data_IF_377238100141
#
_entry.id   IF_377238100141
#
_cell.length_a   1.000
_cell.length_b   1.000
_cell.length_c   1.000
_cell.angle_alpha   90.00
_cell.angle_beta   90.00
_cell.angle_gamma   90.00
#
_symmetry.space_group_name_H-M   'P 1'
#
loop_
_entity.id
_entity.type
_entity.pdbx_description
1 polymer ?
#
# COMPACT_ATOMS: atom_id res chain seq x y z
N UNK A 1 -1.67 17.21 12.92
CA UNK A 1 -0.23 16.99 12.20
C UNK A 1 1.16 17.29 12.58
N UNK A 2 1.99 16.49 12.56
CA UNK A 2 3.60 17.00 13.39
C UNK A 2 4.10 17.01 12.24
N UNK A 3 5.55 18.45 11.95
CA UNK A 3 6.40 17.80 10.67
C UNK A 3 7.67 17.16 11.23
N UNK A 4 7.27 16.05 10.29
CA UNK A 4 8.96 15.25 10.09
C UNK A 4 10.03 15.87 9.87
N UNK A 5 10.96 14.60 9.20
CA UNK A 5 12.30 15.46 8.15
C UNK A 5 11.56 15.51 6.61
N UNK A 6 12.82 16.44 6.47
CA UNK A 6 12.24 16.82 5.07
C UNK A 6 10.92 17.34 4.37
N UNK A 7 10.21 17.46 5.35
CA UNK A 7 8.97 18.40 4.89
C UNK A 7 7.59 17.11 5.06
N UNK A 8 7.72 16.22 5.53
CA UNK A 8 7.07 14.97 5.57
C UNK A 8 6.02 15.34 6.76
N UNK A 9 5.06 14.88 6.82
CA UNK A 9 4.16 15.03 8.24
C UNK A 9 3.65 13.85 8.64
N UNK A 10 3.08 13.61 9.96
CA UNK A 10 2.91 12.57 10.25
C UNK A 10 1.45 13.13 10.65
N UNK A 11 0.50 12.15 10.59
CA UNK A 11 -0.85 12.06 11.02
C UNK A 11 -1.34 11.87 12.41
N UNK A 12 -1.25 12.89 13.85
CA UNK A 12 -0.80 12.32 14.95
C UNK A 12 -2.40 11.75 15.72
N UNK A 13 -3.29 12.70 14.91
CA UNK A 13 -4.88 12.52 15.19
C UNK A 13 -5.88 12.36 14.23
N UNK A 14 -6.33 11.31 14.28
CA UNK A 14 -7.73 10.77 13.38
C UNK A 14 -8.72 10.08 13.72
N UNK A 15 -10.15 9.72 13.19
CA UNK A 15 -11.19 9.30 13.39
C UNK A 15 -12.02 8.59 12.45
N UNK A 16 -12.61 7.75 12.67
CA UNK A 16 -12.96 6.79 11.68
C UNK A 16 -14.58 6.89 12.12
N UNK A 17 -15.61 7.69 11.07
CA UNK A 17 -17.05 7.76 11.76
C UNK A 17 -17.83 6.81 10.43
N UNK A 18 -18.82 5.47 10.59
CA UNK A 18 -19.46 4.92 10.01
C UNK A 18 -21.34 5.92 10.04
N UNK A 19 -22.17 6.08 8.84
CA UNK A 19 -23.11 6.35 9.16
C UNK A 19 -23.93 5.72 8.03
N UNK A 20 -25.11 5.17 8.51
CA UNK A 20 -26.42 4.13 8.06
C UNK A 20 -27.00 6.18 7.73
N UNK A 21 -27.30 6.48 6.22
CA UNK A 21 -28.59 7.87 6.12
C UNK A 21 -27.52 8.20 6.95
N UNK A 22 -28.33 9.40 8.04
CA UNK A 22 -28.41 10.18 9.09
C UNK A 22 -27.46 9.90 10.35
N UNK A 23 -27.36 8.37 10.64
CA UNK A 23 -27.57 7.85 11.85
C UNK A 23 -26.00 7.04 11.69
N UNK A 24 -24.99 7.70 12.84
CA UNK A 24 -24.26 7.22 13.45
C UNK A 24 -24.00 5.78 13.61
N UNK A 25 -23.44 4.75 13.30
CA UNK A 25 -23.27 3.49 13.80
C UNK A 25 -22.70 2.89 14.03
N UNK A 26 -21.25 3.50 13.70
CA UNK A 26 -19.76 3.30 14.87
C UNK A 26 -18.97 4.87 14.62
N UNK A 27 -18.03 4.62 15.80
CA UNK A 27 -17.21 5.51 15.52
C UNK A 27 -15.89 4.99 16.25
N UNK A 28 -14.56 5.06 15.25
CA UNK A 28 -13.14 4.56 15.77
C UNK A 28 -12.34 5.67 16.29
N UNK A 29 -11.90 5.90 17.21
CA UNK A 29 -10.62 6.96 17.63
C UNK A 29 -9.97 6.44 18.45
N UNK A 30 -8.27 7.02 18.47
CA UNK A 30 -7.57 6.84 19.05
C UNK A 30 -7.93 6.83 20.70
N UNK A 31 -6.97 5.75 21.64
CA UNK A 31 -7.20 5.66 23.07
C UNK A 31 -6.81 7.01 24.20
N UNK A 32 -5.68 7.33 22.91
CA UNK A 32 -4.67 8.04 23.71
C UNK A 32 -3.75 8.75 22.71
N UNK A 33 -3.01 9.79 23.14
CA UNK A 33 -1.95 10.46 22.03
C UNK A 33 -1.03 9.83 21.73
N UNK A 34 -0.30 8.26 22.57
CA UNK A 34 0.58 7.78 22.57
C UNK A 34 0.07 6.28 21.44
N UNK A 35 -1.37 6.36 21.16
CA UNK A 35 -1.68 5.25 19.86
C UNK A 35 -0.94 5.70 18.80
N UNK A 36 -1.00 5.12 17.91
CA UNK A 36 -1.07 5.12 16.38
C UNK A 36 -2.18 5.45 16.25
N UNK A 37 -1.98 7.06 15.34
CA UNK A 37 -3.28 7.36 14.68
C UNK A 37 -3.62 7.01 13.55
N UNK A 38 -5.25 6.82 13.00
CA UNK A 38 -5.50 6.61 12.47
C UNK A 38 -5.22 8.01 11.20
N UNK A 39 -4.98 7.15 9.89
CA UNK A 39 -4.38 8.35 8.92
C UNK A 39 -5.08 8.38 8.11
N UNK A 40 -5.44 7.19 7.10
CA UNK A 40 -6.18 7.49 5.48
C UNK A 40 -6.84 6.25 5.56
N UNK A 41 -8.19 6.40 4.92
CA UNK A 41 -9.13 5.70 4.32
C UNK A 41 -9.11 5.16 2.81
N UNK A 42 -8.85 3.80 2.32
CA UNK A 42 -8.93 3.63 0.88
C UNK A 42 -10.25 2.59 0.62
N UNK A 43 -11.14 2.95 -0.21
CA UNK A 43 -12.18 2.13 -0.16
C UNK A 43 -11.54 0.93 -1.33
N UNK A 44 -12.04 0.10 -0.97
CA UNK A 44 -11.74 -1.49 -1.95
C UNK A 44 -12.52 -2.00 -2.60
N UNK A 45 -12.66 -2.45 -3.69
CA UNK A 45 -13.05 -3.61 -4.33
C UNK A 45 -14.29 -4.62 -3.33
N UNK A 46 -15.72 -4.40 -3.59
CA UNK A 46 -16.14 -5.15 -2.52
C UNK A 46 -16.78 -4.46 -1.89
N UNK A 47 -17.06 -3.47 -1.27
CA UNK A 47 -17.44 -2.60 -0.72
C UNK A 47 -16.20 -1.91 1.08
N UNK A 48 -15.35 -2.78 0.90
CA UNK A 48 -14.44 -3.00 2.34
C UNK A 48 -14.10 -1.75 2.19
N UNK A 49 -13.29 -1.13 3.13
CA UNK A 49 -12.57 0.06 3.69
C UNK A 49 -11.71 0.09 4.03
N UNK A 50 -10.27 -0.17 3.28
CA UNK A 50 -8.79 -0.45 4.33
C UNK A 50 -8.53 1.12 5.32
N UNK A 51 -7.97 0.12 6.26
CA UNK A 51 -7.74 1.42 7.90
C UNK A 51 -6.22 1.41 7.07
N UNK A 52 -5.60 2.84 7.31
CA UNK A 52 -4.08 3.14 7.20
C UNK A 52 -3.90 3.68 8.48
N UNK A 53 -2.79 3.64 8.97
CA UNK A 53 -2.12 4.54 10.49
C UNK A 53 -1.52 5.74 10.02
N UNK A 54 -1.45 6.27 10.95
CA UNK A 54 -0.72 8.02 10.77
C UNK A 54 0.93 7.83 10.68
N UNK A 55 1.31 7.01 10.45
CA UNK A 55 3.36 7.35 10.54
C UNK A 55 3.36 7.76 9.04
N UNK A 56 4.64 8.10 9.05
CA UNK A 56 4.96 8.62 7.71
C UNK A 56 4.69 8.21 6.58
N UNK A 57 4.92 7.21 6.46
CA UNK A 57 4.98 6.40 5.33
C UNK A 57 3.43 5.81 5.25
N UNK A 58 3.26 5.25 6.51
CA UNK A 58 1.60 4.95 6.60
C UNK A 58 2.02 3.49 6.60
N UNK A 59 1.02 2.67 7.28
CA UNK A 59 1.00 0.57 6.98
C UNK A 59 -1.00 1.00 7.31
N UNK A 60 -0.81 -0.05 5.98
CA UNK A 60 -1.93 -0.52 6.49
C UNK A 60 -2.24 -1.87 7.35
N UNK A 61 -3.47 -0.88 8.47
CA UNK A 61 -3.97 -1.88 9.65
C UNK A 61 -4.96 -2.98 9.88
N UNK A 62 -6.12 -2.72 8.67
CA UNK A 62 -6.92 -3.61 8.64
C UNK A 62 -8.05 -3.06 7.53
N UNK A 63 -8.66 -3.92 7.25
CA UNK A 63 -10.04 -3.82 5.99
C UNK A 63 -11.86 -3.77 7.54
N UNK A 64 -12.34 -2.61 7.39
CA UNK A 64 -13.68 -2.81 7.61
C UNK A 64 -14.68 -3.10 6.69
N UNK A 65 -15.52 -3.96 7.47
CA UNK A 65 -16.43 -4.40 6.74
C UNK A 65 -17.75 -3.90 7.72
N UNK A 66 -18.83 -4.19 6.63
CA UNK A 66 -19.99 -3.88 7.25
C UNK A 66 -20.79 -5.17 6.91
N UNK A 67 -20.66 -6.10 8.10
CA UNK A 67 -21.85 -7.10 7.61
C UNK A 67 -23.36 -7.01 7.94
N UNK A 68 -24.12 -7.81 7.80
CA UNK A 68 -25.22 -7.91 6.88
C UNK A 68 -26.37 -7.46 7.99
N UNK A 69 -25.78 -7.65 9.21
CA UNK A 69 -26.51 -7.02 10.30
C UNK A 69 -26.22 -5.35 10.95
N UNK A 70 -25.38 -4.91 10.00
CA UNK A 70 -25.30 -3.44 9.82
C UNK A 70 -24.25 -3.62 11.34
N UNK A 71 -23.94 -4.52 11.72
CA UNK A 71 -22.49 -4.44 12.57
C UNK A 71 -21.20 -4.27 11.56
N UNK A 72 -20.05 -2.88 12.27
CA UNK A 72 -18.91 -2.63 11.77
C UNK A 72 -17.72 -3.37 12.30
N UNK A 73 -17.13 -3.93 11.34
CA UNK A 73 -15.95 -4.80 12.03
C UNK A 73 -14.37 -4.51 11.64
N UNK A 74 -13.72 -4.22 12.03
CA UNK A 74 -12.19 -4.12 12.05
C UNK A 74 -11.37 -5.56 11.82
N UNK A 75 -11.31 -6.02 10.46
CA UNK A 75 -10.74 -7.57 10.26
C UNK A 75 -9.08 -7.42 10.03
N UNK A 76 -8.33 -8.51 10.04
CA UNK A 76 -6.88 -8.29 9.38
C UNK A 76 -7.18 -8.04 7.73
N UNK A 77 -6.13 -7.39 7.41
CA UNK A 77 -5.74 -7.26 5.71
C UNK A 77 -6.45 -8.65 5.35
N UNK A 78 -6.97 -8.40 4.21
CA UNK A 78 -7.06 -9.52 3.40
C UNK A 78 -5.66 -9.94 3.01
N UNK A 79 -5.60 -11.80 2.19
CA UNK A 79 -4.68 -12.06 1.60
C UNK A 79 -4.40 -11.78 0.75
N UNK A 80 -5.89 -11.59 -0.25
CA UNK A 80 -5.44 -10.77 -1.61
C UNK A 80 -7.05 -9.73 -1.82
N UNK A 81 -6.56 -9.33 -2.36
CA UNK A 81 -7.27 -7.67 -3.02
C UNK A 81 -7.73 -8.15 -4.52
N UNK A 82 -9.14 -8.11 -4.70
CA UNK A 82 -9.67 -8.15 -5.67
C UNK A 82 -10.02 -6.55 -6.89
N UNK A 83 -9.02 -6.14 -7.94
CA UNK A 83 -8.82 -5.03 -8.43
C UNK A 83 -9.52 -5.60 -10.13
N UNK A 84 -9.86 -4.52 -10.18
CA UNK A 84 -10.42 -4.44 -12.02
C UNK A 84 -11.85 -4.64 -11.98
N UNK A 85 -12.64 -5.05 -11.52
CA UNK A 85 -13.69 -5.78 -11.15
C UNK A 85 -13.69 -6.94 -11.21
N UNK A 86 -12.52 -7.75 -10.13
CA UNK A 86 -12.60 -8.87 -10.08
C UNK A 86 -11.66 -9.72 -11.09
N UNK A 87 -11.50 -8.85 -12.32
CA UNK A 87 -10.25 -8.86 -13.88
C UNK A 87 -9.19 -9.63 -13.20
N UNK A 88 -8.05 -9.54 -11.81
CA UNK A 88 -6.97 -9.56 -11.13
C UNK A 88 -7.09 -9.68 -9.76
N UNK A 89 -6.25 -10.52 -9.09
CA UNK A 89 -5.87 -10.09 -7.90
C UNK A 89 -4.72 -10.14 -7.94
N UNK A 90 -4.31 -9.33 -6.22
CA UNK A 90 -3.28 -8.82 -6.02
C UNK A 90 -2.75 -9.32 -4.33
N UNK A 91 -1.66 -9.75 -4.17
CA UNK A 91 -1.96 -10.67 -3.21
C UNK A 91 -1.14 -9.70 -1.92
N UNK A 92 -1.26 -9.87 -0.55
CA UNK A 92 -1.05 -9.06 0.22
C UNK A 92 0.52 -9.09 0.43
N UNK A 93 1.72 -7.82 -0.12
CA UNK A 93 2.55 -7.80 -0.41
C UNK A 93 3.23 -6.58 0.31
N UNK A 94 2.67 -5.96 1.42
CA UNK A 94 2.70 -4.95 2.49
C UNK A 94 3.76 -5.21 3.28
N UNK A 95 4.86 -4.52 3.54
CA UNK A 95 5.87 -4.73 4.23
C UNK A 95 6.76 -5.96 3.65
N UNK A 96 6.43 -6.25 2.85
CA UNK A 96 7.91 -7.75 2.07
C UNK A 96 8.70 -6.83 1.69
N UNK A 97 10.02 -7.61 1.46
CA UNK A 97 10.63 -7.27 0.74
C UNK A 97 10.62 -7.30 -1.12
N UNK A 98 11.28 -6.44 -1.79
CA UNK A 98 10.59 -6.81 -3.44
C UNK A 98 10.95 -7.82 -3.45
N UNK A 99 12.30 -9.07 -3.34
CA UNK A 99 12.11 -9.84 -3.83
C UNK A 99 11.71 -10.91 -3.56
N UNK A 100 10.66 -11.25 -2.32
CA UNK A 100 10.03 -11.64 -2.04
C UNK A 100 8.36 -11.41 -2.35
N UNK A 101 8.30 -9.92 -2.72
CA UNK A 101 6.73 -9.36 -3.24
C UNK A 101 6.69 -9.81 -4.84
N UNK A 102 7.66 -9.78 -5.63
CA UNK A 102 7.67 -10.14 -7.14
C UNK A 102 7.32 -11.33 -7.03
N UNK A 103 8.05 -12.40 -6.61
CA UNK A 103 7.70 -14.26 -6.73
C UNK A 103 6.09 -13.92 -5.93
N UNK A 104 6.01 -13.25 -5.31
CA UNK A 104 4.07 -13.47 -5.17
C UNK A 104 2.90 -13.04 -6.28
N UNK A 105 3.86 -11.71 -7.12
CA UNK A 105 2.90 -11.22 -7.39
C UNK A 105 3.27 -12.10 -9.01
N UNK A 106 4.23 -12.82 -9.06
CA UNK A 106 4.38 -13.60 -10.00
C UNK A 106 3.61 -14.65 -10.41
N UNK A 107 3.01 -15.45 -9.35
CA UNK A 107 1.98 -16.54 -9.16
C UNK A 107 0.72 -15.98 -9.22
N UNK A 108 0.31 -14.59 -9.01
CA UNK A 108 -0.86 -14.27 -9.90
C UNK A 108 -0.79 -13.80 -11.12
N UNK A 109 0.12 -14.14 -11.81
CA UNK A 109 0.15 -13.74 -13.24
C UNK A 109 0.64 -12.14 -13.60
N UNK A 110 1.05 -11.84 -12.70
CA UNK A 110 1.78 -9.84 -12.79
C UNK A 110 3.53 -10.17 -13.14
N UNK A 111 3.84 -9.94 -14.37
CA UNK A 111 5.25 -10.20 -14.75
C UNK A 111 5.97 -9.01 -14.77
N UNK A 112 7.09 -8.49 -14.51
CA UNK A 112 7.80 -7.65 -14.34
C UNK A 112 8.02 -7.15 -15.77
N UNK A 113 7.50 -5.30 -15.62
CA UNK A 113 8.05 -5.06 -17.39
C UNK A 113 9.13 -3.85 -16.98
N UNK A 114 10.48 -4.11 -17.73
CA UNK A 114 11.83 -3.82 -17.70
C UNK A 114 11.62 -2.57 -17.65
N UNK A 115 12.10 -1.79 -16.80
CA UNK A 115 12.03 -0.34 -16.11
C UNK A 115 13.31 0.53 -17.51
N UNK A 116 13.19 1.88 -17.34
CA UNK A 116 14.39 2.92 -18.46
C UNK A 116 15.57 2.44 -17.91
N UNK A 117 16.52 2.42 -18.90
CA UNK A 117 17.88 3.19 -18.35
C UNK A 117 17.69 4.55 -17.64
N UNK A 118 18.36 3.67 -16.30
CA UNK A 118 18.64 5.02 -15.30
C UNK A 118 20.50 5.51 -14.59
N UNK A 119 20.64 6.82 -14.68
CA UNK A 119 21.80 7.07 -14.06
C UNK A 119 21.74 7.00 -12.32
N UNK A 120 20.75 6.60 -11.86
CA UNK A 120 20.75 6.83 -10.28
C UNK A 120 21.14 5.66 -10.25
N UNK A 121 22.22 5.72 -8.87
CA UNK A 121 23.17 4.40 -8.42
C UNK A 121 22.08 3.12 -7.94
N UNK A 122 21.29 3.55 -6.98
CA UNK A 122 20.14 2.55 -6.15
C UNK A 122 19.36 1.96 -7.67
N UNK A 123 18.56 2.71 -8.91
CA UNK A 123 17.95 1.96 -8.77
C UNK A 123 18.87 0.68 -10.32
N UNK A 124 20.51 1.39 -10.25
CA UNK A 124 20.91 0.52 -11.18
C UNK A 124 21.23 -0.80 -10.38
N UNK A 125 22.01 -0.51 -8.96
CA UNK A 125 22.28 -1.57 -8.16
C UNK A 125 21.50 -2.56 -8.03
N UNK A 126 19.43 -2.29 -8.04
CA UNK A 126 18.94 -3.13 -8.44
C UNK A 126 18.67 -4.14 -9.48
N UNK A 127 18.57 -3.47 -10.56
CA UNK A 127 19.08 -4.09 -12.13
C UNK A 127 20.02 -4.86 -11.86
N UNK A 128 21.07 -4.37 -11.50
CA UNK A 128 22.35 -5.72 -11.21
C UNK A 128 22.03 -6.84 -10.73
N UNK A 129 21.02 -6.78 -9.72
CA UNK A 129 20.67 -8.08 -8.90
C UNK A 129 19.71 -8.81 -9.72
N UNK A 130 19.53 -8.37 -11.13
CA UNK A 130 18.52 -9.28 -11.46
C UNK A 130 17.08 -8.28 -11.41
N UNK A 131 16.62 -7.53 -10.55
CA UNK A 131 15.06 -6.61 -10.32
C UNK A 131 15.15 -5.57 -11.77
N UNK A 132 14.91 -6.06 -12.64
CA UNK A 132 14.86 -5.25 -13.97
C UNK A 132 13.48 -4.36 -13.92
N UNK A 133 12.33 -4.68 -13.32
CA UNK A 133 11.34 -3.82 -13.12
C UNK A 133 11.36 -2.52 -12.30
N UNK A 134 12.60 -2.03 -11.46
CA UNK A 134 12.43 -0.91 -10.68
C UNK A 134 13.02 0.46 -11.98
N UNK A 135 11.85 1.02 -12.08
CA UNK A 135 11.66 1.94 -13.00
C UNK A 135 11.49 3.60 -12.57
N UNK A 136 11.60 4.19 -10.67
CA UNK A 136 12.40 4.73 -10.69
C UNK A 136 12.68 5.19 -9.22
N UNK A 137 13.52 6.02 -8.74
CA UNK A 137 13.99 5.30 -7.51
C UNK A 137 14.97 6.78 -6.80
N UNK A 138 14.19 7.23 -5.06
CA UNK A 138 14.58 8.41 -4.79
C UNK A 138 15.92 8.04 -3.99
N UNK A 139 16.98 8.93 -4.12
CA UNK A 139 18.23 8.99 -3.84
C UNK A 139 18.26 8.97 -2.46
N UNK A 140 17.29 10.08 -1.67
CA UNK A 140 17.51 10.61 -0.44
C UNK A 140 16.03 10.83 0.37
N UNK A 141 15.88 11.14 1.71
CA UNK A 141 14.74 11.12 2.29
C UNK A 141 14.10 9.27 2.54
N UNK A 142 12.75 8.59 2.31
CA UNK A 142 12.45 8.62 2.68
C UNK A 142 12.48 6.74 1.58
N UNK A 143 13.55 7.72 0.93
CA UNK A 143 14.18 6.08 -0.42
C UNK A 143 13.34 5.41 -1.62
N UNK A 144 12.01 6.30 -1.46
CA UNK A 144 11.01 5.43 -2.88
C UNK A 144 11.42 4.82 -3.83
N UNK A 145 11.40 3.52 -4.16
CA UNK A 145 11.18 3.15 -5.68
C UNK A 145 10.02 2.69 -6.14
N UNK A 146 9.88 2.46 -7.46
CA UNK A 146 8.35 2.18 -8.09
C UNK A 146 9.09 1.21 -8.95
N UNK A 147 8.23 -0.32 -9.04
CA UNK A 147 8.56 -0.91 -9.61
C UNK A 147 7.13 -1.70 -10.81
N UNK A 148 7.55 -1.68 -11.97
CA UNK A 148 6.18 -1.87 -12.71
C UNK A 148 5.53 -3.58 -13.20
N UNK A 149 4.83 -3.75 -13.38
CA UNK A 149 4.37 -5.29 -13.48
C UNK A 149 3.58 -5.00 -14.56
N UNK A 150 3.19 -6.33 -15.33
CA UNK A 150 2.24 -6.03 -16.35
C UNK A 150 1.31 -7.15 -16.25
N UNK A 151 -0.25 -7.28 -15.79
CA UNK A 151 -0.38 -8.45 -15.59
C UNK A 151 -2.21 -8.61 -16.46
N UNK A 152 -3.21 -8.92 -16.13
CA UNK A 152 -3.99 -9.72 -16.75
C UNK A 152 -5.17 -8.55 -16.87
N UNK A 153 -5.52 -7.73 -15.63
CA UNK A 153 -6.66 -6.78 -15.92
C UNK A 153 -5.39 -5.08 -16.12
N UNK A 154 -4.45 -5.40 -16.20
CA UNK A 154 -3.69 -3.98 -16.62
C UNK A 154 -2.64 -3.52 -15.92
N UNK A 155 -1.88 -2.67 -15.50
CA UNK A 155 -0.79 -2.46 -14.99
C UNK A 155 -0.74 -2.16 -13.55
N UNK A 156 0.34 -2.61 -12.92
CA UNK A 156 0.56 -2.84 -11.33
C UNK A 156 1.56 -1.85 -11.17
N UNK A 157 2.11 -1.05 -10.36
CA UNK A 157 2.99 -0.58 -9.78
C UNK A 157 3.41 -0.56 -8.25
N UNK A 158 4.40 -1.55 -7.74
CA UNK A 158 4.62 -1.29 -6.40
C UNK A 158 5.20 -0.08 -5.91
N UNK A 159 5.34 0.38 -4.44
CA UNK A 159 5.94 1.38 -4.21
C UNK A 159 6.72 0.95 -3.33
N UNK A 160 7.93 0.93 -3.17
CA UNK A 160 9.14 0.62 -2.52
C UNK A 160 9.60 1.97 -1.35
N UNK A 161 9.59 1.53 0.36
CA UNK A 161 10.76 2.30 1.27
C UNK A 161 11.63 1.80 2.01
N UNK A 162 12.65 2.77 2.45
CA UNK A 162 13.74 2.43 3.03
C UNK A 162 15.28 2.08 2.24
N UNK A 163 15.94 2.68 2.62
CA UNK A 163 17.46 1.86 1.44
C UNK A 163 18.13 1.46 1.70
N UNK A 164 17.61 0.11 2.39
CA UNK A 164 18.20 -1.67 2.12
C UNK A 164 18.30 -1.67 0.71
N UNK A 165 19.20 -2.82 0.63
CA UNK A 165 19.21 -3.32 -0.91
C UNK A 165 18.30 -3.32 -1.44
N UNK A 166 17.52 -4.48 -0.35
CA UNK A 166 16.23 -4.70 -1.09
C UNK A 166 15.27 -4.41 0.13
N UNK A 167 14.33 -2.88 -0.55
CA UNK A 167 13.59 -2.15 0.17
C UNK A 167 12.44 -3.06 0.32
N UNK A 168 11.55 -2.57 0.89
CA UNK A 168 10.14 -3.21 1.45
C UNK A 168 8.69 -2.24 1.11
N UNK A 169 8.19 -3.04 0.43
CA UNK A 169 6.94 -2.63 -0.36
C UNK A 169 6.14 -1.53 1.03
N UNK A 170 5.84 -0.22 0.21
CA UNK A 170 5.08 0.62 1.51
C UNK A 170 3.34 0.70 0.87
N UNK A 171 3.20 0.50 -0.42
CA UNK A 171 2.51 0.99 -1.74
C UNK A 171 2.08 0.10 -2.40
N UNK A 172 1.08 -0.55 -3.35
CA UNK A 172 0.86 -0.56 -5.01
C UNK A 172 -0.46 0.27 -5.78
N UNK A 173 -0.13 0.63 -6.47
CA UNK A 173 -1.65 1.30 -7.35
C UNK A 173 -1.52 0.12 -8.85
N UNK A 174 -2.36 0.12 -8.86
CA UNK A 174 -3.35 -0.74 -10.39
C UNK A 174 -4.07 -0.08 -11.58
N UNK A 175 -3.57 0.28 -12.21
CA UNK A 175 -4.44 0.63 -13.68
C UNK A 175 -4.73 -0.35 -14.37
N UNK A 176 -6.03 0.04 -14.21
CA UNK A 176 -6.97 -0.87 -15.30
C UNK A 176 -7.22 -0.37 -16.71
N UNK A 177 -7.31 -1.63 -17.70
CA UNK A 177 -7.66 -1.02 -19.03
C UNK A 177 -9.05 -0.86 -19.48
#
# INVERSE_FOLDING_TARGET
MEAGTSGTCNITQGNVAVFDGDKLVALAYGKSADDTAIGNLTALEGGAVRVWDGDIVGSPVGDLHVEADGTVRLGKLADEESVCKGQAKVPNVYGMPIDKARKALADKGWKPVRGGASPEPRQAALVRRGITEAESCAGTGLAYCDFGYAGPAGRLTLTTVGEKDLPTVSDYDVKCR
#
